data_IF_668508606155
#
_entry.id   IF_668508606155
#
_cell.length_a   1.000
_cell.length_b   1.000
_cell.length_c   1.000
_cell.angle_alpha   90.00
_cell.angle_beta   90.00
_cell.angle_gamma   90.00
#
_symmetry.space_group_name_H-M   'P 1'
#
loop_
_entity.id
_entity.type
_entity.pdbx_description
1 polymer ?
#
# COMPACT_ATOMS: atom_id res chain seq x y z
N UNK A 1 -10.21 1.53 3.83
CA UNK A 1 -11.35 0.84 2.62
C UNK A 1 -11.90 1.31 1.91
N UNK A 2 -12.77 2.20 3.12
CA UNK A 2 -14.08 2.51 2.43
C UNK A 2 -14.44 3.96 1.57
N UNK A 3 -13.23 4.95 1.60
CA UNK A 3 -12.77 5.86 0.45
C UNK A 3 -12.08 5.34 -0.86
N UNK A 4 -11.27 4.42 -0.63
CA UNK A 4 -10.95 3.37 -2.24
C UNK A 4 -11.79 2.83 -2.75
N UNK A 5 -12.58 1.94 -2.24
CA UNK A 5 -13.49 1.54 -3.31
C UNK A 5 -14.36 2.25 -4.06
N UNK A 6 -14.61 3.68 -3.49
CA UNK A 6 -15.45 4.54 -4.62
C UNK A 6 -14.49 5.17 -5.48
N UNK A 7 -13.30 4.81 -5.94
CA UNK A 7 -12.76 5.41 -6.94
C UNK A 7 -11.85 3.74 -8.05
N UNK A 8 -12.36 2.68 -7.38
CA UNK A 8 -12.27 1.28 -7.85
C UNK A 8 -10.71 1.18 -7.83
N UNK A 9 -10.06 1.19 -6.40
CA UNK A 9 -9.10 1.39 -6.20
C UNK A 9 -8.95 -0.07 -5.16
N UNK A 10 -8.12 -1.18 -5.32
CA UNK A 10 -8.39 -2.55 -4.61
C UNK A 10 -7.55 -1.63 -2.95
N UNK A 11 -8.38 -1.62 -1.67
CA UNK A 11 -7.83 -1.41 -0.91
C UNK A 11 -7.71 -2.78 0.24
N UNK A 12 -7.08 -3.06 1.09
CA UNK A 12 -6.62 -4.15 2.45
C UNK A 12 -6.90 -3.12 3.24
N UNK A 13 -7.45 -3.90 4.79
CA UNK A 13 -7.95 -3.12 5.50
C UNK A 13 -6.55 -4.01 6.77
N UNK A 14 -5.83 -3.30 7.89
CA UNK A 14 -5.58 -3.34 8.78
C UNK A 14 -5.29 -5.03 9.38
N UNK A 15 -6.01 -5.67 9.34
CA UNK A 15 -6.96 -6.81 9.28
C UNK A 15 -6.43 -7.90 8.03
N UNK A 16 -6.80 -7.45 6.93
CA UNK A 16 -6.44 -8.16 6.12
C UNK A 16 -4.81 -8.19 5.67
N UNK A 17 -3.62 -7.45 6.15
CA UNK A 17 -2.64 -7.47 6.08
C UNK A 17 -2.04 -8.34 7.26
N UNK A 18 -2.68 -8.62 8.19
CA UNK A 18 -2.26 -9.45 9.84
C UNK A 18 -2.31 -10.85 8.89
N UNK A 19 -3.68 -11.07 7.87
CA UNK A 19 -4.07 -12.43 7.59
C UNK A 19 -2.67 -12.76 6.28
N UNK A 20 -1.84 -11.84 5.86
CA UNK A 20 -0.84 -12.39 4.83
C UNK A 20 0.17 -12.97 6.05
N UNK A 21 0.71 -12.77 7.21
CA UNK A 21 1.06 -13.28 8.42
C UNK A 21 3.02 -13.69 7.79
N UNK A 22 2.90 -12.43 7.08
CA UNK A 22 4.59 -12.40 6.48
C UNK A 22 4.68 -13.39 5.75
N UNK A 23 4.11 -13.86 4.89
CA UNK A 23 4.63 -15.20 3.91
C UNK A 23 4.87 -14.09 2.51
N UNK A 24 5.93 -14.54 2.74
CA UNK A 24 7.18 -14.17 1.26
C UNK A 24 6.31 -14.42 0.12
N UNK A 25 5.41 -15.70 -0.04
CA UNK A 25 5.09 -16.03 -1.37
C UNK A 25 3.72 -14.93 -1.56
N UNK A 26 2.40 -14.94 -0.65
CA UNK A 26 1.85 -14.11 -1.24
C UNK A 26 2.06 -12.60 -0.85
N UNK A 27 3.53 -12.19 -0.05
CA UNK A 27 3.67 -10.73 -0.29
C UNK A 27 4.48 -10.14 -1.88
N UNK A 28 5.51 -11.40 -1.82
CA UNK A 28 5.90 -11.02 -3.34
C UNK A 28 4.70 -10.59 -4.57
N UNK A 29 3.31 -11.25 -4.25
CA UNK A 29 2.56 -11.73 -5.40
C UNK A 29 1.68 -10.09 -5.37
N UNK A 30 1.18 -10.18 -4.37
CA UNK A 30 1.31 -8.44 -3.88
C UNK A 30 1.70 -7.47 -4.19
N UNK A 31 2.95 -7.97 -3.98
CA UNK A 31 3.92 -6.66 -4.69
C UNK A 31 4.09 -6.62 -6.41
N UNK A 32 3.82 -7.57 -7.22
CA UNK A 32 4.05 -7.95 -8.46
C UNK A 32 2.29 -7.45 -9.08
N UNK A 33 1.42 -7.67 -8.11
CA UNK A 33 0.18 -7.61 -8.61
C UNK A 33 -0.08 -5.53 -8.84
N UNK A 34 0.53 -5.23 -7.69
CA UNK A 34 0.36 -3.47 -7.66
C UNK A 34 1.47 -2.96 -7.89
N UNK A 35 1.45 -1.38 -8.92
CA UNK A 35 3.02 -0.91 -9.37
C UNK A 35 3.03 -0.07 -7.59
N UNK A 36 2.66 0.76 -7.30
CA UNK A 36 2.67 1.10 -5.89
C UNK A 36 1.33 1.01 -4.58
N UNK A 37 1.66 1.46 -3.47
CA UNK A 37 1.21 1.35 -2.24
C UNK A 37 0.85 2.19 -1.56
N UNK A 38 -0.26 2.65 -0.99
CA UNK A 38 -0.62 3.94 -0.22
C UNK A 38 -1.13 3.55 1.02
N UNK A 39 -0.51 4.59 2.21
CA UNK A 39 -0.72 3.76 3.77
C UNK A 39 -0.58 5.15 4.36
N UNK A 40 -1.80 5.22 5.23
CA UNK A 40 -1.96 6.16 6.86
C UNK A 40 -0.63 6.32 7.31
N UNK A 41 -0.30 7.08 7.84
CA UNK A 41 0.89 7.70 8.37
C UNK A 41 0.80 6.42 10.00
N UNK A 42 0.08 6.23 10.48
CA UNK A 42 -0.05 5.85 11.47
C UNK A 42 0.23 3.86 10.67
N UNK A 43 -0.30 3.44 9.31
CA UNK A 43 -0.73 2.07 8.84
C UNK A 43 0.94 1.72 8.64
N UNK A 44 1.62 3.09 7.85
CA UNK A 44 2.95 3.32 6.98
C UNK A 44 4.07 2.65 8.67
N UNK A 45 4.13 3.05 9.56
CA UNK A 45 5.22 2.37 10.51
C UNK A 45 4.58 0.74 10.63
N UNK A 46 3.46 0.52 10.88
CA UNK A 46 3.18 -1.20 11.13
C UNK A 46 3.63 -1.82 9.86
N UNK A 47 3.60 -1.51 9.06
CA UNK A 47 3.57 -2.30 7.38
C UNK A 47 5.02 -3.26 7.81
N UNK A 48 5.80 -2.69 7.87
CA UNK A 48 7.38 -3.19 8.26
C UNK A 48 7.12 -4.51 8.37
N UNK A 49 6.19 -4.22 10.54
CA UNK A 49 6.30 -5.11 10.89
C UNK A 49 5.03 -6.26 10.69
N UNK A 50 3.80 -6.36 10.33
CA UNK A 50 3.02 -6.75 9.80
C UNK A 50 3.36 -7.39 8.79
N UNK A 51 4.33 -6.79 7.70
CA UNK A 51 4.67 -7.88 6.07
C UNK A 51 6.33 -7.98 5.97
N UNK A 52 6.65 -7.08 7.16
CA UNK A 52 8.30 -8.28 7.16
C UNK A 52 9.49 -7.22 6.03
N UNK A 53 10.17 -6.98 5.46
CA UNK A 53 11.16 -6.50 4.75
C UNK A 53 10.72 -6.88 2.92
N UNK A 54 9.30 -7.98 3.20
CA UNK A 54 9.18 -8.21 1.85
C UNK A 54 8.56 -7.30 0.33
N UNK A 55 7.78 -6.20 0.91
CA UNK A 55 7.24 -4.80 0.44
C UNK A 55 9.00 -4.04 0.20
N UNK A 56 9.82 -4.06 0.87
CA UNK A 56 10.52 -2.97 0.41
C UNK A 56 11.40 -3.55 -0.17
N UNK A 57 11.78 -5.14 0.28
CA UNK A 57 13.13 -5.35 -0.83
C UNK A 57 12.41 -5.58 -2.62
N UNK A 58 11.19 -5.51 -2.43
CA UNK A 58 10.35 -5.44 -4.14
C UNK A 58 10.55 -3.82 -4.35
N UNK A 59 11.24 -3.00 -3.62
CA UNK A 59 10.98 -1.75 -4.23
C UNK A 59 10.00 -0.84 -3.54
N UNK A 60 8.83 -1.72 -3.64
CA UNK A 60 7.43 -0.81 -3.52
C UNK A 60 6.97 -0.55 -1.99
N UNK A 61 7.83 0.14 -1.63
CA UNK A 61 7.00 0.82 -0.01
C UNK A 61 6.73 1.39 -0.32
N UNK A 62 5.09 2.11 0.74
CA UNK A 62 4.27 2.42 0.23
C UNK A 62 4.58 4.04 0.50
N UNK A 63 3.70 4.74 0.10
CA UNK A 63 3.59 6.52 -0.10
C UNK A 63 2.84 6.66 1.23
N UNK A 64 3.48 7.57 2.30
CA UNK A 64 2.07 8.04 3.34
C UNK A 64 1.32 9.02 2.27
N UNK A 65 -0.08 9.22 2.90
CA UNK A 65 -1.03 10.33 2.77
C UNK A 65 -1.51 9.87 3.99
N UNK A 66 -1.80 11.57 4.45
CA UNK A 66 -2.84 12.34 5.31
C UNK A 66 -4.27 12.09 5.03
N UNK A 67 -4.99 12.01 6.08
CA UNK A 67 -6.37 12.31 6.08
C UNK A 67 -7.01 13.68 5.86
N UNK A 68 -6.13 14.62 5.76
CA UNK A 68 -6.42 16.30 4.97
C UNK A 68 -6.21 15.81 3.61
N UNK A 69 -5.58 14.89 2.82
CA UNK A 69 -5.28 14.83 1.68
C UNK A 69 -6.06 14.06 0.81
N UNK A 70 -6.52 15.01 -0.50
CA UNK A 70 -7.97 13.76 -1.06
C UNK A 70 -6.87 12.34 -2.00
N UNK A 71 -8.00 11.73 -1.80
CA UNK A 71 -6.92 10.41 -1.96
C UNK A 71 -6.86 10.31 -3.64
N UNK A 72 -7.76 10.29 -4.86
CA UNK A 72 -8.02 10.30 -6.05
C UNK A 72 -6.73 11.50 -6.56
N UNK A 73 -6.05 12.79 -6.01
CA UNK A 73 -5.19 13.39 -6.36
C UNK A 73 -3.99 12.56 -5.58
N UNK A 74 -3.49 12.26 -4.86
CA UNK A 74 -2.90 11.35 -4.39
C UNK A 74 -2.16 10.59 -5.02
N UNK A 75 -2.98 9.52 -5.41
CA UNK A 75 -3.13 8.05 -6.48
C UNK A 75 -2.93 8.84 -8.26
N UNK A 76 -3.35 9.90 -8.59
CA UNK A 76 -2.99 10.88 -9.52
C UNK A 76 -1.52 10.59 -9.66
N UNK A 77 -0.86 11.68 -8.32
CA UNK A 77 0.92 11.96 -7.93
C UNK A 77 1.38 10.89 -8.17
N UNK A 78 1.24 9.70 -7.59
CA UNK A 78 1.86 8.59 -7.52
C UNK A 78 1.96 7.80 -8.72
N UNK A 79 0.77 7.84 -9.38
CA UNK A 79 1.48 7.27 -10.85
C UNK A 79 1.85 8.15 -11.89
N UNK A 80 2.04 8.98 -11.37
CA UNK A 80 3.06 10.40 -12.69
C UNK A 80 4.57 9.88 -12.37
N UNK A 81 4.70 9.43 -10.67
CA UNK A 81 6.17 9.60 -9.87
C UNK A 81 6.57 8.20 -10.57
N UNK A 82 5.82 7.28 -10.82
CA UNK A 82 6.58 5.73 -11.27
C UNK A 82 6.21 5.61 -12.60
N UNK A 83 6.26 7.14 -13.23
CA UNK A 83 6.33 6.77 -14.83
C UNK A 83 7.54 7.58 -15.54
N UNK A 84 8.64 8.50 -14.00
CA UNK A 84 9.47 8.89 -14.62
C UNK A 84 10.34 8.78 -14.77
#
# INVERSE_FOLDING_TARGET
PRRAKHHGIDAMSTEDLKKLNKNKKLIKKLARKYDAFLASDGLIKQIPRLLGPGLSKAGKFPTPISHAEDMANKVTDVKKWEKG
#
